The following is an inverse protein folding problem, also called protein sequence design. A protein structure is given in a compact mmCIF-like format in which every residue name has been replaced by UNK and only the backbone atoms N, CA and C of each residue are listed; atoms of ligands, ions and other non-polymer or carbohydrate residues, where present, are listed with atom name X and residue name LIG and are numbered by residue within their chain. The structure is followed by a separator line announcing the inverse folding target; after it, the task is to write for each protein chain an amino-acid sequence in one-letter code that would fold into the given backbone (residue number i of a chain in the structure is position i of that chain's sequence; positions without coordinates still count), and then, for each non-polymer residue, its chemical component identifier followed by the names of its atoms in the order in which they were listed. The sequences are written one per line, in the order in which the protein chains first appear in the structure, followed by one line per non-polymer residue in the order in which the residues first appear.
data_IF_992021818801
#
_entry.id   IF_992021818801
#
_cell.length_a   1.000
_cell.length_b   1.000
_cell.length_c   1.000
_cell.angle_alpha   90.00
_cell.angle_beta   90.00
_cell.angle_gamma   90.00
#
_symmetry.space_group_name_H-M   'P 1'
#
loop_
_entity.id
_entity.type
_entity.pdbx_description
1 polymer ?
#
# COMPACT_ATOMS: atom_id res chain seq x y z
N UNK A 1 0.89 30.14 33.41
CA UNK A 1 1.08 29.17 32.87
C UNK A 1 2.17 28.46 33.34
N UNK A 2 2.35 27.70 34.56
CA UNK A 2 3.82 27.67 35.40
C UNK A 2 4.14 25.87 35.02
N UNK A 3 5.57 26.08 34.44
CA UNK A 3 6.21 24.97 33.57
C UNK A 3 5.85 25.10 31.88
N UNK A 4 5.60 25.83 31.14
CA UNK A 4 5.95 25.98 30.15
C UNK A 4 7.51 26.86 29.58
N UNK A 5 8.06 25.96 28.76
CA UNK A 5 9.39 26.17 28.38
C UNK A 5 9.17 27.89 27.89
N UNK A 6 10.07 28.88 27.66
CA UNK A 6 9.63 30.15 26.88
C UNK A 6 10.86 29.95 25.56
N UNK A 7 10.01 30.06 24.70
CA UNK A 7 10.72 29.73 23.34
C UNK A 7 10.91 30.86 22.41
N UNK A 8 11.26 32.13 22.79
CA UNK A 8 10.62 33.32 22.05
C UNK A 8 12.32 33.52 21.51
N UNK A 9 13.47 32.46 21.67
CA UNK A 9 14.44 32.66 20.86
C UNK A 9 15.07 31.82 20.45
N UNK A 10 14.14 30.74 19.88
CA UNK A 10 14.31 29.38 19.36
C UNK A 10 14.12 29.93 18.03
N UNK A 11 14.56 29.17 17.20
CA UNK A 11 13.86 28.98 15.72
C UNK A 11 13.48 27.80 15.18
N UNK A 12 12.18 26.98 14.91
CA UNK A 12 11.60 25.76 14.44
C UNK A 12 11.56 25.50 13.07
N UNK A 13 12.04 24.80 12.38
CA UNK A 13 11.60 24.16 11.44
C UNK A 13 10.51 22.94 11.18
N UNK A 14 10.00 23.56 9.99
CA UNK A 14 8.72 22.72 9.97
C UNK A 14 9.00 21.54 8.69
N UNK A 15 8.74 20.68 8.77
CA UNK A 15 8.15 19.42 7.79
C UNK A 15 8.56 19.91 5.98
N UNK A 16 7.18 20.23 5.93
CA UNK A 16 6.32 20.81 4.72
C UNK A 16 6.96 21.98 4.63
N UNK A 17 7.80 22.39 5.12
CA UNK A 17 8.22 24.39 4.60
C UNK A 17 10.09 24.27 4.10
N UNK A 18 10.80 23.36 4.33
CA UNK A 18 12.04 22.64 3.98
C UNK A 18 11.99 22.08 2.51
N UNK A 19 12.75 22.25 1.76
CA UNK A 19 12.84 21.57 -0.03
C UNK A 19 13.60 20.41 0.66
N UNK A 20 14.25 20.08 1.43
CA UNK A 20 14.63 18.74 1.54
C UNK A 20 14.94 18.48 3.46
N UNK A 21 15.15 17.07 3.64
CA UNK A 21 15.51 16.40 5.03
C UNK A 21 16.75 15.66 4.68
N UNK A 22 17.62 15.50 5.28
CA UNK A 22 18.82 14.22 5.13
C UNK A 22 19.13 13.58 6.33
N UNK A 23 19.27 12.09 5.93
CA UNK A 23 19.39 11.12 7.23
C UNK A 23 21.19 10.75 6.60
N UNK A 24 22.10 11.68 7.51
CA UNK A 24 23.65 11.58 6.47
C UNK A 24 23.40 12.00 5.17
N UNK A 25 23.59 11.42 4.42
CA UNK A 25 24.02 12.04 2.68
C UNK A 25 22.82 11.53 2.26
N UNK A 26 21.72 10.34 2.75
CA UNK A 26 21.22 10.11 1.92
C UNK A 26 19.52 11.36 2.37
N UNK A 27 18.60 11.25 1.22
CA UNK A 27 17.55 12.31 1.55
C UNK A 27 16.27 11.32 1.95
N UNK A 28 15.61 12.18 2.54
CA UNK A 28 14.38 11.73 3.57
C UNK A 28 13.28 11.53 2.49
N UNK A 29 12.86 10.91 1.95
CA UNK A 29 11.64 10.54 1.34
C UNK A 29 10.38 10.52 2.26
N UNK A 30 9.67 11.52 2.27
CA UNK A 30 8.34 11.60 2.20
C UNK A 30 8.27 12.16 3.98
N UNK A 31 9.05 10.88 4.77
CA UNK A 31 9.34 11.45 6.33
C UNK A 31 10.32 10.77 6.80
N UNK A 32 10.85 10.35 7.80
CA UNK A 32 11.91 9.91 8.27
C UNK A 32 11.81 8.23 8.98
N UNK A 33 12.21 7.36 8.68
CA UNK A 33 11.92 6.03 8.72
C UNK A 33 11.70 5.67 10.11
N UNK A 34 10.91 4.84 10.75
CA UNK A 34 11.07 4.19 12.07
C UNK A 34 11.64 3.05 11.88
N UNK A 35 12.87 2.61 13.00
CA UNK A 35 13.93 1.66 12.82
C UNK A 35 13.51 0.76 13.40
N UNK A 36 12.00 0.26 14.13
CA UNK A 36 11.25 -0.81 14.55
C UNK A 36 10.36 -1.54 13.26
N UNK A 37 10.09 -0.47 12.25
CA UNK A 37 9.56 -0.65 11.22
C UNK A 37 10.33 -1.77 10.40
N UNK A 38 9.42 -2.88 10.45
CA UNK A 38 10.06 -3.88 9.07
C UNK A 38 8.64 -4.03 7.80
N UNK A 39 9.30 -4.39 6.79
CA UNK A 39 8.42 -5.07 5.82
C UNK A 39 9.22 -5.82 5.24
N UNK A 40 8.61 -6.76 4.96
CA UNK A 40 8.90 -7.98 3.86
C UNK A 40 8.15 -8.16 2.56
N UNK A 41 9.01 -8.94 1.94
CA UNK A 41 8.24 -9.57 0.57
C UNK A 41 8.10 -10.93 0.46
N UNK A 42 7.16 -11.92 0.07
CA UNK A 42 7.39 -13.32 0.09
C UNK A 42 6.65 -13.80 -0.93
N UNK A 43 7.35 -14.48 -2.54
CA UNK A 43 6.38 -14.66 -2.99
C UNK A 43 5.61 -15.91 -2.59
N UNK A 44 4.13 -16.13 -2.85
CA UNK A 44 3.66 -17.28 -2.40
C UNK A 44 2.95 -18.28 -3.57
N UNK A 45 2.87 -19.44 -3.60
CA UNK A 45 2.37 -20.57 -4.54
C UNK A 45 0.48 -20.64 -4.07
N UNK A 46 0.12 -19.98 -2.64
CA UNK A 46 -1.38 -19.87 -2.23
C UNK A 46 -1.99 -19.17 -3.24
N UNK A 47 -3.23 -19.92 -3.33
CA UNK A 47 -4.37 -19.51 -4.27
C UNK A 47 -4.76 -18.23 -3.77
N UNK A 48 -4.72 -17.26 -4.25
CA UNK A 48 -5.73 -15.91 -3.86
C UNK A 48 -6.44 -15.45 -4.86
N UNK A 49 -7.30 -15.20 -4.36
CA UNK A 49 -8.71 -14.81 -4.89
C UNK A 49 -9.08 -13.48 -4.21
N UNK A 50 -9.88 -12.05 -5.41
CA UNK A 50 -10.26 -11.04 -4.72
C UNK A 50 -11.37 -11.32 -5.79
N UNK A 51 -12.73 -10.93 -4.56
CA UNK A 51 -14.08 -10.57 -5.12
C UNK A 51 -14.15 -9.27 -4.48
N UNK A 52 -15.03 -8.68 -5.95
CA UNK A 52 -16.08 -7.59 -5.64
C UNK A 52 -17.49 -7.32 -6.39
N UNK A 53 -18.43 -7.34 -5.35
CA UNK A 53 -19.89 -7.38 -5.78
C UNK A 53 -20.51 -8.42 -6.64
N UNK A 54 -19.78 -9.56 -6.24
CA UNK A 54 -19.93 -11.01 -6.10
C UNK A 54 -19.12 -11.13 -7.76
N UNK A 55 -18.36 -10.56 -8.61
CA UNK A 55 -17.54 -10.69 -8.99
C UNK A 55 -16.05 -11.42 -9.02
N UNK A 56 -15.49 -11.75 -9.54
CA UNK A 56 -13.71 -12.12 -9.16
C UNK A 56 -12.94 -11.45 -10.39
N UNK A 57 -12.56 -10.25 -9.36
CA UNK A 57 -11.47 -9.39 -9.74
C UNK A 57 -10.50 -10.02 -10.37
N UNK A 58 -10.05 -10.80 -9.48
CA UNK A 58 -8.38 -11.76 -9.61
C UNK A 58 -8.01 -13.24 -9.27
N UNK A 59 -7.88 -13.98 -9.60
CA UNK A 59 -7.25 -15.31 -9.26
C UNK A 59 -5.69 -15.92 -9.38
N UNK A 60 -4.84 -16.03 -8.56
CA UNK A 60 -3.37 -16.60 -8.86
C UNK A 60 -3.00 -17.13 -8.06
N UNK A 61 -2.24 -18.07 -8.26
CA UNK A 61 -1.06 -18.60 -7.75
C UNK A 61 0.51 -18.21 -7.79
N UNK A 62 0.51 -16.98 -7.75
CA UNK A 62 1.59 -16.29 -8.28
C UNK A 62 1.87 -15.09 -7.44
N UNK A 63 1.08 -14.76 -6.60
CA UNK A 63 0.81 -13.50 -5.60
C UNK A 63 2.13 -13.34 -4.60
N UNK A 64 2.48 -12.36 -4.39
CA UNK A 64 3.37 -11.53 -3.19
C UNK A 64 2.41 -11.48 -1.93
N UNK A 65 3.09 -12.49 -0.72
CA UNK A 65 2.38 -11.57 0.64
C UNK A 65 3.42 -10.67 1.05
N UNK A 66 2.91 -9.59 1.30
CA UNK A 66 3.72 -8.30 2.08
C UNK A 66 3.22 -8.30 3.72
N UNK A 67 4.47 -8.48 4.53
CA UNK A 67 3.94 -8.19 5.78
C UNK A 67 4.62 -7.04 6.62
N UNK A 68 3.96 -5.65 6.79
CA UNK A 68 4.38 -4.89 7.63
C UNK A 68 3.99 -4.70 9.03
N UNK A 69 5.05 -3.89 9.91
CA UNK A 69 4.90 -3.84 11.40
C UNK A 69 3.57 -3.31 11.47
N UNK A 70 2.77 -3.47 12.34
CA UNK A 70 1.53 -3.36 12.92
C UNK A 70 0.08 -3.15 11.98
N UNK A 71 0.54 -3.58 10.36
CA UNK A 71 -0.58 -3.65 9.75
C UNK A 71 -1.06 -5.20 9.31
N UNK A 72 -2.35 -4.86 8.87
CA UNK A 72 -2.42 -6.65 8.31
C UNK A 72 -1.74 -6.93 6.97
N UNK A 73 -1.64 -8.50 6.94
CA UNK A 73 -1.18 -8.84 5.66
C UNK A 73 -1.78 -8.49 4.20
N UNK A 74 -0.82 -7.69 3.46
CA UNK A 74 -1.37 -8.21 2.45
C UNK A 74 -1.23 -8.65 1.09
N UNK A 75 -1.82 -9.09 0.07
CA UNK A 75 -1.55 -9.79 -0.96
C UNK A 75 -1.50 -8.92 -2.41
N UNK A 76 0.28 -8.84 -2.98
CA UNK A 76 0.17 -8.63 -4.15
C UNK A 76 -0.04 -9.58 -5.34
N UNK A 77 -0.93 -8.99 -6.08
CA UNK A 77 -1.49 -10.07 -7.09
C UNK A 77 -0.52 -9.61 -9.00
N UNK A 78 -0.16 -10.42 -9.42
CA UNK A 78 0.13 -9.80 -11.15
C UNK A 78 -0.98 -9.47 -11.61
N UNK A 79 -0.64 -8.31 -12.72
CA UNK A 79 -1.60 -7.81 -13.26
C UNK A 79 -2.31 -8.58 -14.10
N UNK A 80 -1.31 -9.38 -15.06
CA UNK A 80 -1.90 -10.31 -15.84
C UNK A 80 -3.10 -11.09 -15.11
N UNK A 81 -3.43 -11.50 -14.24
CA UNK A 81 -4.04 -12.30 -13.37
C UNK A 81 -5.52 -11.72 -12.55
N UNK A 82 -5.83 -10.35 -13.19
CA UNK A 82 -6.79 -9.55 -12.83
C UNK A 82 -7.17 -9.52 -14.37
N UNK A 83 -9.06 -9.52 -13.96
CA UNK A 83 -9.95 -9.55 -14.69
C UNK A 83 -9.85 -8.72 -16.06
N UNK A 84 -9.96 -9.04 -17.52
CA UNK A 84 -9.82 -7.70 -18.26
C UNK A 84 -10.50 -6.85 -18.46
N UNK A 85 -10.34 -5.62 -18.83
CA UNK A 85 -11.47 -4.95 -18.35
C UNK A 85 -12.27 -4.16 -17.14
N UNK A 86 -11.33 -4.61 -16.10
CA UNK A 86 -11.50 -4.26 -14.65
C UNK A 86 -10.85 -3.41 -14.09
N UNK A 87 -9.46 -2.96 -14.91
CA UNK A 87 -8.64 -1.88 -14.43
C UNK A 87 -9.26 -0.61 -15.44
N UNK A 88 -9.24 0.81 -14.70
CA UNK A 88 -9.28 2.35 -15.55
C UNK A 88 -7.99 2.98 -14.81
N UNK A 89 -7.32 3.36 -15.42
CA UNK A 89 -5.77 4.14 -14.85
C UNK A 89 -6.73 5.61 -14.10
N UNK A 90 -5.71 6.34 -13.17
CA UNK A 90 -6.40 7.00 -12.01
C UNK A 90 -4.83 8.19 -12.13
N UNK A 91 -4.87 9.14 -12.05
CA UNK A 91 -4.05 9.84 -11.72
C UNK A 91 -3.52 10.38 -10.51
N UNK A 92 -4.29 9.26 -8.90
CA UNK A 92 -4.36 9.71 -8.04
C UNK A 92 -2.65 8.52 -7.96
N UNK A 93 -2.00 9.70 -6.86
CA UNK A 93 -0.45 8.87 -6.05
C UNK A 93 -0.54 8.99 -4.46
N UNK A 94 0.30 8.38 -3.78
CA UNK A 94 0.45 7.99 -2.56
C UNK A 94 1.78 8.35 -2.29
N UNK A 95 2.44 8.42 -1.13
CA UNK A 95 3.67 8.44 -1.31
C UNK A 95 4.09 8.00 0.30
N UNK A 96 4.92 6.28 0.45
CA UNK A 96 5.43 5.51 1.15
C UNK A 96 6.68 6.29 1.46
N UNK A 97 7.22 6.69 3.01
CA UNK A 97 8.93 6.15 2.77
C UNK A 97 9.31 4.73 2.79
N UNK A 98 8.56 3.64 3.35
CA UNK A 98 8.75 2.07 3.14
C UNK A 98 8.32 1.24 1.53
N UNK A 99 7.91 1.70 1.17
CA UNK A 99 7.50 0.90 -0.35
C UNK A 99 7.73 2.20 -1.80
N UNK A 100 7.92 3.65 -1.42
CA UNK A 100 8.08 3.88 -2.46
C UNK A 100 6.25 5.10 -3.05
N UNK A 101 6.64 5.08 -4.16
CA UNK A 101 5.15 5.85 -4.78
C UNK A 101 4.06 4.62 -4.87
N UNK A 102 3.09 4.81 -4.75
CA UNK A 102 1.83 4.06 -5.07
C UNK A 102 1.21 4.53 -5.86
N UNK A 103 0.56 4.16 -7.00
CA UNK A 103 0.34 4.32 -7.87
C UNK A 103 -1.56 3.68 -8.08
N UNK A 104 -2.34 4.23 -8.71
CA UNK A 104 -4.06 3.75 -8.43
C UNK A 104 -4.53 2.93 -9.92
N UNK A 105 -5.15 2.32 -10.09
CA UNK A 105 -6.42 2.32 -10.79
C UNK A 105 -7.33 1.88 -10.51
N UNK A 106 -8.62 2.75 -10.87
CA UNK A 106 -10.15 2.53 -10.72
C UNK A 106 -11.10 1.23 -11.22
N UNK A 107 -11.21 0.64 -10.18
CA UNK A 107 -12.02 -0.61 -10.14
C UNK A 107 -13.18 -1.04 -10.69
N UNK A 108 -13.88 -1.70 -11.74
CA UNK A 108 -14.93 -1.71 -12.29
C UNK A 108 -15.17 -3.20 -12.19
N UNK A 109 -16.50 -3.49 -11.49
CA UNK A 109 -16.92 -4.53 -11.07
C UNK A 109 -18.58 -4.90 -11.11
N UNK A 110 -19.68 -5.80 -10.92
CA UNK A 110 -20.67 -5.78 -11.22
C UNK A 110 -21.91 -4.65 -11.57
N UNK A 111 -20.87 -4.36 -12.71
CA UNK A 111 -21.13 -2.89 -12.98
C UNK A 111 -20.89 -1.46 -12.60
N UNK A 112 -20.21 -1.50 -11.27
CA UNK A 112 -19.89 -0.80 -10.53
C UNK A 112 -18.69 -0.02 -10.74
N UNK A 113 -18.34 1.22 -11.00
CA UNK A 113 -16.91 1.48 -10.80
C UNK A 113 -16.21 2.12 -9.21
N UNK A 114 -15.44 1.85 -8.50
CA UNK A 114 -14.91 2.23 -7.45
C UNK A 114 -13.61 2.66 -7.80
N UNK A 115 -13.58 3.94 -7.31
CA UNK A 115 -12.73 4.66 -7.43
C UNK A 115 -11.48 4.32 -6.56
N UNK A 116 -10.28 4.53 -6.74
CA UNK A 116 -8.50 4.24 -6.53
C UNK A 116 -8.59 2.97 -5.44
N UNK A 117 -9.48 1.71 -6.38
CA UNK A 117 -9.61 0.92 -5.36
C UNK A 117 -8.29 -0.13 -5.22
N UNK A 118 -7.58 -0.22 -6.32
CA UNK A 118 -6.57 -0.96 -6.32
C UNK A 118 -5.16 -0.18 -6.59
N UNK A 119 -4.17 -0.51 -5.83
CA UNK A 119 -2.67 0.74 -5.78
C UNK A 119 -1.48 -0.59 -6.60
N UNK A 120 -0.40 -0.48 -7.14
CA UNK A 120 0.51 -1.18 -6.98
C UNK A 120 1.63 -0.18 -7.10
N UNK A 121 2.94 -0.67 -7.20
CA UNK A 121 4.37 0.30 -7.16
C UNK A 121 4.90 0.03 -8.26
N UNK A 122 5.20 1.18 -9.35
CA UNK A 122 5.81 0.89 -10.15
C UNK A 122 7.56 0.77 -10.08
N UNK A 123 7.61 1.81 -9.30
CA UNK A 123 9.41 1.16 -8.81
C UNK A 123 9.47 1.47 -7.26
N UNK A 124 8.97 0.24 -6.26
CA UNK A 124 9.54 -0.07 -5.13
C UNK A 124 11.06 0.03 -4.40
N UNK A 125 10.84 0.75 -3.31
CA UNK A 125 12.02 -0.06 -2.35
C UNK A 125 12.66 -1.24 -2.70
N UNK A 126 13.85 -1.06 -2.59
CA UNK A 126 14.72 -2.38 -2.73
C UNK A 126 13.91 -3.39 -1.82
N UNK A 127 13.95 -3.03 -0.89
CA UNK A 127 13.13 -4.56 0.06
C UNK A 127 11.57 -4.83 -0.30
N UNK A 128 10.78 -4.02 -1.00
CA UNK A 128 9.72 -4.03 -2.00
C UNK A 128 9.76 -4.57 -3.42
N UNK A 129 11.08 -4.49 -3.78
CA UNK A 129 11.27 -4.84 -5.46
C UNK A 129 10.57 -6.27 -5.51
N UNK A 130 9.83 -7.38 -4.54
CA UNK A 130 9.08 -8.49 -4.93
C UNK A 130 7.98 -7.97 -5.42
N UNK A 131 7.17 -7.25 -4.76
CA UNK A 131 5.69 -6.49 -5.36
C UNK A 131 5.46 -5.52 -6.52
N UNK A 132 6.61 -5.25 -7.19
CA UNK A 132 6.93 -4.23 -8.20
C UNK A 132 6.01 -4.77 -9.48
N UNK A 133 4.84 -3.28 -9.56
CA UNK A 133 3.95 -4.00 -10.65
C UNK A 133 2.91 -5.21 -10.59
N UNK A 134 2.55 -5.37 -9.07
CA UNK A 134 1.97 -6.13 -8.74
C UNK A 134 0.87 -5.15 -8.55
N UNK A 135 -0.28 -5.96 -8.49
CA UNK A 135 -1.80 -4.84 -7.43
C UNK A 135 -2.26 -5.18 -6.25
N UNK A 136 -2.54 -4.50 -5.12
CA UNK A 136 -2.93 -4.77 -4.37
C UNK A 136 -4.32 -3.88 -4.01
N UNK A 137 -5.46 -4.94 -3.49
CA UNK A 137 -6.74 -4.43 -3.05
C UNK A 137 -6.68 -4.15 -1.29
N UNK A 138 -7.39 -3.19 -1.24
CA UNK A 138 -7.26 -3.26 0.40
C UNK A 138 -8.74 -4.58 0.86
N UNK A 139 -8.43 -5.01 1.90
CA UNK A 139 -9.11 -6.17 2.31
C UNK A 139 -9.90 -5.80 3.09
N UNK A 140 -9.85 -4.74 3.56
CA UNK A 140 -11.56 -4.04 4.26
C UNK A 140 -12.69 -3.95 3.23
N UNK A 141 -12.46 -3.47 1.70
CA UNK A 141 -13.30 -3.34 0.51
C UNK A 141 -13.57 -4.18 -0.47
N UNK A 142 -12.74 -5.71 -0.45
CA UNK A 142 -12.90 -6.66 -1.06
C UNK A 142 -13.27 -7.48 0.04
N UNK A 143 -13.53 -8.82 -0.74
CA UNK A 143 -13.59 -10.29 -0.39
C UNK A 143 -12.31 -10.66 -0.81
N UNK A 144 -11.52 -11.25 0.32
CA UNK A 144 -10.22 -12.11 -0.37
C UNK A 144 -9.97 -13.49 0.45
N UNK A 145 -9.65 -14.20 -0.42
CA UNK A 145 -9.52 -15.91 -0.30
C UNK A 145 -8.54 -15.68 -0.43
N UNK A 146 -8.01 -16.73 0.50
CA UNK A 146 -6.55 -17.17 0.28
C UNK A 146 -6.73 -19.01 0.54
N UNK A 147 -6.53 -20.13 -0.23
CA UNK A 147 -6.49 -21.30 0.12
C UNK A 147 -7.96 -21.60 -0.14
N UNK A 148 -9.18 -21.08 -0.72
CA UNK A 148 -10.27 -20.86 -0.80
C UNK A 148 -11.22 -20.55 0.28
N UNK A 149 -10.50 -20.01 1.71
CA UNK A 149 -10.74 -19.58 2.79
C UNK A 149 -10.51 -18.19 2.81
N UNK A 150 -12.42 -17.49 2.81
CA UNK A 150 -12.64 -16.15 2.96
C UNK A 150 -11.57 -15.44 4.40
N UNK A 151 -11.01 -14.73 3.80
CA UNK A 151 -10.20 -13.77 5.17
C UNK A 151 -10.71 -12.98 5.96
N UNK A 152 -11.02 -12.80 7.25
CA UNK A 152 -11.90 -11.66 7.87
C UNK A 152 -10.98 -10.41 7.70
N UNK A 153 -12.20 -9.75 7.61
CA UNK A 153 -11.82 -7.97 6.94
C UNK A 153 -10.97 -7.22 8.26
N UNK A 154 -9.83 -6.49 8.03
CA UNK A 154 -8.91 -6.23 9.17
C UNK A 154 -9.80 -4.93 9.55
N UNK A 155 -9.90 -4.59 11.08
CA UNK A 155 -10.12 -3.06 11.53
C UNK A 155 -8.83 -2.21 11.75
N UNK A 156 -8.47 -1.73 10.16
CA UNK A 156 -7.31 -0.47 10.13
C UNK A 156 -8.02 0.88 10.33
N UNK A 157 -7.51 1.69 10.70
CA UNK A 157 -7.54 3.00 10.56
C UNK A 157 -7.56 3.97 9.49
N UNK A 158 -7.20 3.14 8.29
CA UNK A 158 -7.62 3.64 7.09
C UNK A 158 -8.38 2.68 6.27
N UNK A 159 -9.43 2.46 6.97
CA UNK A 159 -10.97 1.45 6.46
C UNK A 159 -12.05 3.04 6.75
#
# INVERSE_FOLDING_TARGET
MEGTVDVRDYVAFYWNKMDAWYEEDEEVFVHAKDPYKRVDAFPTSRRVQVVLNGETLADTTRAVLLTETGLPRRFYIPKSDVAPGALSSSDHVTQCPYKGEAHYYNVTAGGETVENLAWFYRYPTPVCAPIANHLCFPQGKVDLYVDGQLEEKPQTRWD
#
